data_IF_977902550315
#
_entry.id   IF_977902550315
#
_cell.length_a   1.000
_cell.length_b   1.000
_cell.length_c   1.000
_cell.angle_alpha   90.00
_cell.angle_beta   90.00
_cell.angle_gamma   90.00
#
_symmetry.space_group_name_H-M   'P 1'
#
loop_
_entity.id
_entity.type
_entity.pdbx_description
1 polymer ?
#
# COMPACT_ATOMS: atom_id res chain seq x y z
N UNK A 1 32.72 65.22 -18.81
CA UNK A 1 33.49 63.43 -19.61
C UNK A 1 32.89 62.46 -19.10
N UNK A 2 31.50 61.23 -19.86
CA UNK A 2 31.70 60.15 -19.54
C UNK A 2 32.88 59.77 -20.39
N UNK A 3 32.99 58.43 -20.38
CA UNK A 3 31.52 57.06 -20.07
C UNK A 3 32.98 55.92 -18.93
N UNK A 4 32.37 54.74 -19.05
CA UNK A 4 31.75 53.87 -19.19
C UNK A 4 31.64 52.60 -18.50
N UNK A 5 30.05 52.21 -18.24
CA UNK A 5 29.33 51.15 -18.91
C UNK A 5 29.77 50.24 -17.39
N UNK A 6 29.38 49.38 -16.72
CA UNK A 6 28.93 47.79 -16.61
C UNK A 6 27.32 47.70 -15.91
N UNK A 7 26.99 46.72 -16.56
CA UNK A 7 25.81 46.35 -16.31
C UNK A 7 25.02 45.95 -14.90
N UNK A 8 23.61 46.09 -14.27
CA UNK A 8 23.43 45.15 -13.39
C UNK A 8 23.08 43.19 -13.19
N UNK A 9 23.91 42.79 -12.65
CA UNK A 9 23.40 41.34 -12.36
C UNK A 9 22.12 41.29 -11.76
N UNK A 10 21.46 41.00 -12.61
CA UNK A 10 19.98 40.43 -12.47
C UNK A 10 20.52 38.64 -12.52
N UNK A 11 20.61 37.88 -11.49
CA UNK A 11 20.36 36.94 -10.80
C UNK A 11 19.14 36.86 -10.65
N UNK A 12 18.40 36.05 -11.13
CA UNK A 12 16.84 35.67 -11.12
C UNK A 12 16.57 35.02 -10.02
N UNK A 13 15.14 34.47 -10.13
CA UNK A 13 14.69 34.25 -8.09
C UNK A 13 15.11 32.84 -8.21
N UNK A 14 14.95 32.48 -6.50
CA UNK A 14 14.79 31.78 -6.19
C UNK A 14 13.56 30.92 -5.96
N UNK A 15 12.92 30.66 -7.02
CA UNK A 15 11.68 29.86 -6.95
C UNK A 15 11.90 28.95 -6.30
N UNK A 16 11.41 28.34 -5.13
CA UNK A 16 10.90 27.33 -4.63
C UNK A 16 9.60 27.48 -4.78
N UNK A 17 9.10 26.88 -5.74
CA UNK A 17 7.91 26.68 -6.03
C UNK A 17 7.50 25.26 -4.62
N UNK A 18 6.84 25.21 -3.64
CA UNK A 18 6.33 23.91 -3.31
C UNK A 18 5.33 23.69 -3.92
N UNK A 19 5.83 22.60 -5.32
CA UNK A 19 4.87 21.77 -6.26
C UNK A 19 4.25 21.06 -5.30
N UNK A 20 2.90 21.17 -4.83
CA UNK A 20 2.07 20.33 -4.65
C UNK A 20 1.90 19.47 -5.58
N UNK A 21 2.65 18.46 -5.80
CA UNK A 21 2.43 17.55 -6.73
C UNK A 21 0.76 16.93 -6.15
N UNK A 22 -0.31 17.21 -6.40
CA UNK A 22 -1.52 16.75 -6.38
C UNK A 22 -0.83 15.07 -7.78
N UNK A 23 -1.10 13.96 -6.60
CA UNK A 23 -0.57 12.86 -7.27
C UNK A 23 -1.85 11.65 -6.90
N UNK A 24 -2.86 12.43 -6.23
CA UNK A 24 -3.95 11.34 -5.98
C UNK A 24 -5.33 11.56 -6.95
N UNK A 25 -5.57 12.48 -8.25
CA UNK A 25 -6.27 12.91 -9.09
C UNK A 25 -6.10 12.28 -10.63
N UNK A 26 -4.66 11.66 -10.80
CA UNK A 26 -4.57 11.09 -12.38
C UNK A 26 -4.57 9.48 -12.36
N UNK A 27 -5.14 8.67 -11.17
CA UNK A 27 -4.84 7.55 -11.69
C UNK A 27 -6.11 7.05 -11.07
N UNK A 28 -7.76 8.10 -10.85
CA UNK A 28 -8.92 7.41 -10.73
C UNK A 28 -9.29 7.20 -11.45
N UNK A 29 -9.69 7.70 -13.01
CA UNK A 29 -10.41 7.97 -14.23
C UNK A 29 -10.64 6.71 -15.01
N UNK A 30 -9.58 5.32 -15.01
CA UNK A 30 -9.59 4.57 -16.14
C UNK A 30 -9.34 3.13 -15.99
N UNK A 31 -9.52 2.75 -14.46
CA UNK A 31 -9.70 1.02 -14.39
C UNK A 31 -11.14 0.49 -13.72
N UNK A 32 -12.46 0.65 -14.43
CA UNK A 32 -13.30 -0.06 -14.01
C UNK A 32 -12.58 -1.26 -14.73
N UNK A 33 -12.96 -2.36 -14.10
CA UNK A 33 -12.93 -3.74 -14.61
C UNK A 33 -13.49 -4.22 -15.16
N UNK A 34 -13.41 -5.01 -16.51
CA UNK A 34 -14.43 -5.32 -17.19
C UNK A 34 -14.68 -7.17 -17.05
N UNK A 35 -16.18 -7.18 -17.36
CA UNK A 35 -16.25 -8.54 -16.66
C UNK A 35 -15.64 -10.01 -17.62
N UNK A 36 -15.96 -10.75 -16.71
CA UNK A 36 -16.41 -11.27 -15.82
C UNK A 36 -14.94 -10.98 -14.75
N UNK A 37 -15.35 -10.45 -13.53
CA UNK A 37 -14.39 -10.25 -12.15
C UNK A 37 -13.89 -11.82 -11.81
N UNK A 38 -12.52 -11.69 -11.72
CA UNK A 38 -11.65 -12.81 -11.06
C UNK A 38 -11.32 -12.55 -9.42
N UNK A 39 -12.11 -13.43 -8.47
CA UNK A 39 -12.22 -12.95 -7.48
C UNK A 39 -10.92 -12.90 -7.02
N UNK A 40 -10.04 -13.96 -7.32
CA UNK A 40 -8.32 -13.52 -6.33
C UNK A 40 -7.86 -12.04 -6.92
N UNK A 41 -8.48 -11.61 -7.97
CA UNK A 41 -7.50 -10.23 -8.35
C UNK A 41 -8.54 -9.54 -7.72
N UNK A 42 -10.31 -9.44 -7.08
CA UNK A 42 -10.65 -8.67 -6.30
C UNK A 42 -10.08 -8.76 -4.54
N UNK A 43 -9.72 -9.65 -4.50
CA UNK A 43 -9.08 -9.80 -2.97
C UNK A 43 -7.83 -9.51 -2.75
N UNK A 44 -6.78 -9.64 -3.70
CA UNK A 44 -5.65 -9.13 -4.25
C UNK A 44 -5.55 -7.60 -4.13
N UNK A 45 -6.86 -6.90 -4.97
CA UNK A 45 -6.66 -5.08 -5.19
C UNK A 45 -7.46 -4.68 -3.95
N UNK A 46 -8.19 -5.40 -2.76
CA UNK A 46 -8.64 -5.64 -1.67
C UNK A 46 -7.87 -5.27 -0.38
N UNK A 47 -6.44 -6.28 -0.17
CA UNK A 47 -6.11 -6.53 0.19
C UNK A 47 -4.69 -5.49 0.26
N UNK A 48 -4.43 -5.13 -1.06
CA UNK A 48 -3.54 -3.96 -1.35
C UNK A 48 -4.15 -2.51 -0.27
N UNK A 49 -5.34 -2.40 -0.78
CA UNK A 49 -5.97 -1.04 0.14
C UNK A 49 -6.21 -1.64 1.35
N UNK A 50 -6.45 -2.49 2.10
CA UNK A 50 -6.62 -2.96 3.13
C UNK A 50 -4.63 -2.40 3.95
N UNK A 51 -4.02 -3.06 3.03
CA UNK A 51 -2.44 -2.62 4.10
C UNK A 51 -2.11 -1.27 3.39
N UNK A 52 -2.76 -0.12 2.76
CA UNK A 52 -2.60 1.27 2.28
C UNK A 52 -1.75 2.14 3.74
N UNK A 53 -1.00 2.22 4.11
CA UNK A 53 -0.53 3.34 4.80
C UNK A 53 -1.36 5.14 4.86
N UNK A 54 -1.27 5.38 5.46
CA UNK A 54 -1.98 6.93 5.58
C UNK A 54 -3.03 7.28 6.67
N UNK A 55 -4.05 7.83 6.14
CA UNK A 55 -4.90 8.57 6.49
C UNK A 55 -6.34 7.72 5.91
N UNK A 56 -5.85 6.63 5.24
CA UNK A 56 -6.48 5.36 4.76
C UNK A 56 -6.22 4.13 5.44
N UNK A 57 -5.02 3.91 6.80
CA UNK A 57 -5.31 2.88 7.31
C UNK A 57 -6.01 2.37 8.44
N UNK A 58 -6.70 0.98 8.07
CA UNK A 58 -7.77 0.54 8.94
C UNK A 58 -9.47 0.95 7.91
N UNK A 59 -9.05 2.22 7.02
CA UNK A 59 -10.21 2.70 6.76
C UNK A 59 -10.95 1.59 6.03
N UNK A 60 -11.91 0.93 6.09
CA UNK A 60 -13.06 0.20 5.13
C UNK A 60 -12.49 0.49 3.36
N UNK A 61 -12.17 -0.56 3.14
CA UNK A 61 -12.09 -0.67 1.45
C UNK A 61 -13.07 -0.16 0.61
N UNK A 62 -14.16 -1.03 1.20
CA UNK A 62 -15.48 -0.70 0.31
C UNK A 62 -15.68 0.51 -0.81
N UNK A 63 -15.55 1.80 -0.02
CA UNK A 63 -15.24 3.10 -0.86
C UNK A 63 -14.45 3.38 -2.05
N UNK A 64 -13.09 2.07 -1.45
CA UNK A 64 -12.53 2.04 -3.01
C UNK A 64 -12.54 1.36 -3.48
N UNK A 65 -12.87 -0.67 -2.80
CA UNK A 65 -13.02 -1.40 -4.14
C UNK A 65 -14.41 -1.21 -4.77
N UNK A 66 -15.41 -0.37 -4.56
CA UNK A 66 -16.79 -0.28 -5.20
C UNK A 66 -16.14 0.71 -6.55
N UNK A 67 -15.39 1.56 -6.30
CA UNK A 67 -14.87 2.45 -7.69
C UNK A 67 -14.01 1.42 -8.81
N UNK A 68 -13.58 0.44 -8.04
CA UNK A 68 -12.75 -0.78 -9.55
C UNK A 68 -13.62 -1.95 -9.92
N UNK A 69 -15.16 -1.96 -8.76
CA UNK A 69 -15.65 -3.16 -8.84
C UNK A 69 -17.30 -2.31 -8.97
N UNK A 70 -17.85 -1.49 -9.40
CA UNK A 70 -18.98 -1.29 -9.70
C UNK A 70 -20.32 -1.84 -9.20
N UNK A 71 -19.83 -3.05 -9.58
CA UNK A 71 -21.13 -4.35 -9.78
C UNK A 71 -21.22 -5.43 -8.15
N UNK A 72 -20.42 -4.79 -7.87
CA UNK A 72 -20.60 -5.58 -6.60
C UNK A 72 -21.51 -5.00 -5.60
N UNK A 73 -22.44 -5.89 -4.85
CA UNK A 73 -23.26 -5.41 -3.64
C UNK A 73 -22.47 -4.98 -2.45
N UNK A 74 -23.37 -4.43 -1.45
CA UNK A 74 -22.32 -4.01 -0.21
C UNK A 74 -22.28 -5.33 0.32
N UNK A 75 -22.93 -5.92 0.58
CA UNK A 75 -22.76 -7.78 1.22
C UNK A 75 -21.38 -8.54 0.68
N UNK A 76 -20.93 -8.21 -0.98
CA UNK A 76 -20.05 -8.51 -1.49
C UNK A 76 -18.83 -7.67 -0.97
N UNK A 77 -19.19 -6.62 -0.84
CA UNK A 77 -18.28 -5.60 -0.33
C UNK A 77 -17.71 -5.84 1.06
N UNK A 78 -18.87 -5.97 1.96
CA UNK A 78 -18.46 -6.21 2.98
C UNK A 78 -17.90 -7.54 3.77
N UNK A 79 -17.93 -8.53 2.44
CA UNK A 79 -17.38 -10.18 2.87
C UNK A 79 -15.92 -9.79 2.25
N UNK A 80 -15.75 -8.87 1.09
CA UNK A 80 -14.24 -8.83 0.65
C UNK A 80 -13.24 -7.88 2.13
N UNK A 81 -13.91 -7.28 2.23
CA UNK A 81 -13.51 -6.25 3.40
C UNK A 81 -13.37 -7.04 4.50
N UNK A 82 -13.92 -8.39 5.20
CA UNK A 82 -13.52 -8.79 6.38
C UNK A 82 -12.25 -9.74 6.11
N UNK A 83 -12.33 -10.51 5.05
CA UNK A 83 -11.42 -11.22 3.99
C UNK A 83 -10.13 -11.14 4.26
N UNK A 84 -10.31 -9.32 3.68
CA UNK A 84 -8.82 -8.26 3.50
C UNK A 84 -8.28 -8.49 5.06
N UNK A 85 -9.16 -7.72 5.50
CA UNK A 85 -8.68 -7.62 6.79
C UNK A 85 -8.01 -8.55 8.13
N UNK A 86 -8.90 -9.70 7.88
CA UNK A 86 -8.24 -11.01 8.45
C UNK A 86 -6.97 -11.56 8.29
N UNK A 87 -6.51 -11.81 6.46
CA UNK A 87 -5.69 -12.26 5.65
C UNK A 87 -4.64 -10.98 6.57
N UNK A 88 -4.65 -9.78 6.69
CA UNK A 88 -3.40 -8.55 7.12
C UNK A 88 -3.00 -8.82 8.23
N UNK A 89 -4.09 -8.78 9.17
CA UNK A 89 -3.92 -9.21 10.60
C UNK A 89 -2.97 -10.32 10.79
N UNK A 90 -4.01 -11.18 9.99
CA UNK A 90 -3.33 -12.63 10.56
C UNK A 90 -1.55 -12.71 10.07
N UNK A 91 -1.26 -12.20 8.54
CA UNK A 91 -0.47 -12.46 8.24
C UNK A 91 1.05 -11.19 8.83
N UNK A 92 0.55 -10.28 9.77
CA UNK A 92 1.44 -9.33 10.55
C UNK A 92 1.62 -9.70 11.58
N UNK A 93 0.64 -10.92 12.56
CA UNK A 93 0.84 -11.48 13.64
C UNK A 93 1.87 -12.36 13.42
N UNK A 94 1.93 -13.52 12.19
CA UNK A 94 2.71 -14.46 11.83
C UNK A 94 3.99 -13.80 11.73
N UNK A 95 3.92 -12.81 11.10
CA UNK A 95 5.86 -11.89 10.46
C UNK A 95 6.22 -10.99 12.02
N UNK A 96 5.24 -11.03 12.73
CA UNK A 96 5.74 -10.41 13.92
C UNK A 96 6.03 -11.81 15.26
N UNK A 97 5.52 -12.44 14.68
CA UNK A 97 5.71 -14.12 15.73
C UNK A 97 7.25 -14.17 15.04
N UNK A 98 7.44 -14.60 13.68
CA UNK A 98 8.73 -15.11 13.35
C UNK A 98 9.54 -14.11 13.27
N UNK A 99 9.69 -12.56 14.15
CA UNK A 99 10.58 -11.38 13.85
C UNK A 99 10.96 -12.07 15.41
N UNK A 100 10.27 -12.10 16.70
CA UNK A 100 10.57 -12.68 17.71
C UNK A 100 11.05 -13.73 17.79
N UNK A 101 11.00 -14.74 17.06
CA UNK A 101 11.74 -15.67 17.26
C UNK A 101 13.25 -15.86 16.87
N UNK A 102 13.55 -15.29 15.92
CA UNK A 102 14.15 -15.28 14.79
C UNK A 102 15.24 -13.76 14.43
N UNK A 103 14.47 -12.96 15.48
CA UNK A 103 14.91 -11.35 15.39
C UNK A 103 14.93 -10.64 13.53
N UNK A 104 16.36 -9.75 13.54
CA UNK A 104 16.29 -9.83 11.89
C UNK A 104 16.48 -10.67 10.92
N UNK A 105 17.06 -11.56 11.13
CA UNK A 105 16.84 -12.83 9.97
C UNK A 105 15.74 -13.57 10.04
N UNK A 106 14.44 -13.30 9.92
CA UNK A 106 13.14 -13.89 10.25
C UNK A 106 13.24 -14.34 8.89
N UNK A 107 13.06 -15.45 7.96
CA UNK A 107 12.67 -16.06 6.90
C UNK A 107 11.50 -15.82 6.39
N UNK A 108 11.68 -14.66 4.86
CA UNK A 108 10.76 -14.67 4.19
C UNK A 108 10.10 -16.13 3.29
N UNK A 109 10.91 -16.75 3.43
CA UNK A 109 10.34 -18.34 2.66
C UNK A 109 9.32 -19.11 3.49
N UNK A 110 9.37 -19.17 4.89
CA UNK A 110 9.10 -19.21 6.28
C UNK A 110 7.94 -18.95 6.46
N UNK A 111 7.78 -17.36 6.29
CA UNK A 111 6.57 -17.08 6.32
C UNK A 111 5.93 -17.48 5.22
N UNK A 112 5.93 -17.21 3.94
CA UNK A 112 5.03 -18.10 2.48
C UNK A 112 4.80 -19.45 2.65
N UNK A 113 5.82 -20.02 3.24
CA UNK A 113 5.75 -20.96 3.61
C UNK A 113 4.26 -21.81 4.49
N UNK A 114 3.77 -20.85 5.76
CA UNK A 114 2.76 -21.00 6.38
C UNK A 114 1.74 -20.44 6.03
N UNK A 115 1.83 -19.08 5.78
CA UNK A 115 0.91 -17.85 5.31
C UNK A 115 0.00 -18.47 3.93
N UNK A 116 1.03 -19.07 2.84
CA UNK A 116 -0.02 -19.39 1.68
C UNK A 116 -0.66 -20.64 1.96
N UNK A 117 -0.67 -21.27 3.27
CA UNK A 117 -1.67 -22.68 3.20
C UNK A 117 -3.06 -21.67 3.66
N UNK A 118 -2.96 -20.57 4.26
CA UNK A 118 -4.12 -20.48 4.95
C UNK A 118 -4.63 -19.49 3.75
N UNK A 119 -3.73 -18.82 2.87
CA UNK A 119 -4.36 -17.43 1.85
C UNK A 119 -3.90 -18.00 0.87
N UNK A 120 -3.87 -19.54 -0.11
CA UNK A 120 -3.64 -19.31 -1.58
C UNK A 120 -3.87 -18.22 -2.27
N UNK A 121 -4.73 -17.55 -2.70
CA UNK A 121 -5.19 -16.37 -3.11
C UNK A 121 -4.02 -15.54 -3.04
N UNK A 122 -3.67 -14.78 -2.10
CA UNK A 122 -2.67 -14.13 -2.34
C UNK A 122 -1.38 -13.85 -3.51
N UNK A 123 -1.70 -12.82 -3.55
CA UNK A 123 -0.16 -12.46 -4.85
C UNK A 123 1.12 -12.60 -4.22
N UNK A 124 2.48 -12.54 -4.62
CA UNK A 124 3.73 -12.53 -4.55
C UNK A 124 3.83 -10.88 -4.01
N UNK A 125 3.59 -9.94 -4.54
CA UNK A 125 3.46 -8.60 -4.46
C UNK A 125 2.89 -8.40 -2.63
N UNK A 126 1.74 -8.88 -2.50
CA UNK A 126 0.90 -8.49 -1.40
C UNK A 126 1.75 -9.31 -0.21
N UNK A 127 2.16 -10.56 -0.45
CA UNK A 127 3.22 -11.14 0.61
C UNK A 127 4.58 -10.52 1.03
N UNK A 128 4.92 -9.87 -0.25
CA UNK A 128 5.88 -9.59 0.68
C UNK A 128 5.52 -8.36 0.99
N UNK A 129 4.37 -7.23 0.71
CA UNK A 129 3.89 -6.02 1.07
C UNK A 129 3.78 -6.61 3.04
N UNK A 130 2.94 -7.54 3.28
CA UNK A 130 2.57 -7.84 4.11
C UNK A 130 3.90 -8.25 5.00
N UNK A 131 5.00 -9.18 4.86
CA UNK A 131 6.43 -9.16 5.25
C UNK A 131 7.31 -8.19 5.45
N UNK A 132 7.04 -6.84 4.87
CA UNK A 132 8.00 -5.61 5.20
C UNK A 132 7.16 -5.19 5.79
N UNK A 133 6.04 -4.72 6.09
CA UNK A 133 5.40 -4.00 6.63
C UNK A 133 5.30 -4.52 8.44
N UNK A 134 5.25 -5.77 8.54
CA UNK A 134 5.40 -6.48 9.74
C UNK A 134 6.45 -6.66 10.07
N UNK A 135 7.59 -6.77 9.80
CA UNK A 135 9.14 -6.74 9.69
C UNK A 135 9.38 -5.32 10.34
N UNK A 136 9.07 -4.01 9.53
CA UNK A 136 9.25 -2.95 9.90
C UNK A 136 8.66 -2.69 11.47
N UNK A 137 6.97 -2.75 11.58
CA UNK A 137 6.54 -2.52 13.08
C UNK A 137 7.26 -3.50 14.09
N UNK A 138 7.78 -4.62 13.88
CA UNK A 138 8.17 -5.69 14.44
C UNK A 138 9.85 -5.03 15.15
N UNK A 139 10.66 -4.75 14.06
CA UNK A 139 12.17 -3.62 13.98
C UNK A 139 11.57 -2.28 15.06
N UNK A 140 10.53 -1.59 14.73
CA UNK A 140 10.19 -0.75 15.71
C UNK A 140 9.70 -0.72 16.85
N UNK A 141 9.23 -1.96 17.00
CA UNK A 141 8.78 -2.35 18.76
C UNK A 141 9.65 -2.89 19.05
N UNK A 142 10.79 -3.48 18.80
CA UNK A 142 11.84 -4.02 19.91
C UNK A 142 12.99 -3.17 19.56
N UNK A 143 13.15 -2.12 19.27
CA UNK A 143 14.16 -1.54 18.97
C UNK A 143 15.27 -1.30 18.58
N UNK A 144 15.38 -2.32 17.95
CA UNK A 144 16.65 -2.72 17.14
C UNK A 144 17.51 -1.73 15.89
#
# INVERSE_FOLDING_TARGET
MLPSVAGPRCTRPFMVGVRCKGSSELFEWFRKRKQPYNENQILNDGLDYAMEFGSNWLQPIQSRLVKLYPKLSDIELDDYNSKCQAAMKTGHDQVYALAEESGKDASFDAFVASYSKSFPWVNDKNLKHIFSQGMYYAWKDMGW
#
